data_IF_901215054558
#
_entry.id   IF_901215054558
#
_cell.length_a   1.000
_cell.length_b   1.000
_cell.length_c   1.000
_cell.angle_alpha   90.00
_cell.angle_beta   90.00
_cell.angle_gamma   90.00
#
_symmetry.space_group_name_H-M   'P 1'
#
loop_
_entity.id
_entity.type
_entity.pdbx_description
1 polymer ?
#
# COMPACT_ATOMS: atom_id res chain seq x y z
N UNK A 1 -7.77 5.58 -3.67
CA UNK A 1 -9.16 5.01 -3.66
C UNK A 1 -9.39 4.29 -4.44
N UNK A 2 -9.46 3.38 -5.71
CA UNK A 2 -9.15 2.23 -6.05
C UNK A 2 -9.04 1.06 -4.81
N UNK A 3 -8.44 0.86 -4.00
CA UNK A 3 -8.68 -0.01 -3.27
C UNK A 3 -8.82 0.29 -2.04
N UNK A 4 -9.54 1.48 -1.54
CA UNK A 4 -10.92 1.43 -0.65
C UNK A 4 -11.88 0.92 -0.98
N UNK A 5 -12.40 1.34 -2.54
CA UNK A 5 -13.48 1.57 -2.92
C UNK A 5 -14.22 -0.40 -2.94
N UNK A 6 -12.58 -0.78 -3.59
CA UNK A 6 -12.82 -2.42 -3.45
C UNK A 6 -12.23 -3.42 -2.05
N UNK A 7 -11.94 -2.83 -1.02
CA UNK A 7 -12.00 -3.08 0.54
C UNK A 7 -13.69 -3.12 0.81
N UNK A 8 -14.09 -1.61 0.45
CA UNK A 8 -15.56 -1.61 0.83
C UNK A 8 -16.48 -2.91 0.00
N UNK A 9 -16.61 -2.81 -1.09
CA UNK A 9 -17.05 -3.93 -1.96
C UNK A 9 -16.78 -5.49 -1.13
N UNK A 10 -15.79 -5.56 -1.16
CA UNK A 10 -15.62 -7.06 -0.43
C UNK A 10 -16.09 -7.18 0.81
N UNK A 11 -16.56 -6.22 1.89
CA UNK A 11 -17.98 -6.43 3.15
C UNK A 11 -16.29 -5.53 4.08
N UNK A 12 -15.22 -5.15 4.06
CA UNK A 12 -14.73 -4.74 5.69
C UNK A 12 -15.50 -3.83 5.95
N UNK A 13 -15.75 -4.17 7.48
CA UNK A 13 -16.22 -2.87 7.86
C UNK A 13 -16.01 -1.19 8.36
N UNK A 14 -14.76 -1.09 8.03
CA UNK A 14 -14.19 0.09 8.46
C UNK A 14 -12.90 0.40 7.46
N UNK A 15 -13.02 1.31 6.61
CA UNK A 15 -12.20 1.77 5.71
C UNK A 15 -12.23 3.37 5.64
N UNK A 16 -11.19 3.70 7.01
CA UNK A 16 -10.76 5.03 7.03
C UNK A 16 -10.02 6.07 5.92
N UNK A 17 -10.71 6.36 5.07
CA UNK A 17 -9.66 6.91 4.02
C UNK A 17 -8.75 8.34 4.31
N UNK A 18 -7.06 8.28 4.62
CA UNK A 18 -6.61 9.26 4.82
C UNK A 18 -5.82 10.09 3.68
N UNK A 19 -5.96 11.21 3.08
CA UNK A 19 -5.95 11.92 1.91
C UNK A 19 -6.02 13.35 2.29
N UNK A 20 -4.75 14.31 1.85
CA UNK A 20 -4.56 15.64 1.94
C UNK A 20 -5.14 15.92 0.76
N UNK A 21 -5.45 17.73 0.64
CA UNK A 21 -5.62 18.40 -0.76
C UNK A 21 -7.62 17.88 -1.07
N UNK A 22 -7.34 18.79 -2.00
CA UNK A 22 -8.94 18.46 -2.75
C UNK A 22 -8.47 18.34 -3.78
N UNK A 23 -9.72 17.26 -4.75
CA UNK A 23 -9.44 17.08 -6.35
C UNK A 23 -9.09 18.33 -7.05
N UNK A 24 -8.20 18.02 -7.96
CA UNK A 24 -8.06 18.71 -9.07
C UNK A 24 -8.47 17.88 -10.21
N UNK A 25 -8.45 19.09 -11.43
CA UNK A 25 -8.81 18.37 -12.28
C UNK A 25 -7.97 17.02 -13.04
N UNK A 26 -6.94 17.16 -12.85
CA UNK A 26 -5.78 16.07 -12.97
C UNK A 26 -6.19 14.48 -12.61
N UNK A 27 -7.20 14.81 -11.61
CA UNK A 27 -7.35 13.44 -10.44
C UNK A 27 -8.27 12.85 -10.96
N UNK A 28 -9.24 13.66 -11.96
CA UNK A 28 -10.49 13.64 -12.99
C UNK A 28 -10.58 12.34 -13.61
N UNK A 29 -10.83 11.10 -13.76
CA UNK A 29 -11.11 10.19 -14.67
C UNK A 29 -11.18 8.76 -13.35
N UNK A 30 -9.96 8.14 -13.71
CA UNK A 30 -9.66 6.68 -12.70
C UNK A 30 -10.77 6.83 -11.47
N UNK A 31 -10.45 7.76 -10.97
CA UNK A 31 -10.93 7.93 -9.22
C UNK A 31 -11.76 8.51 -9.36
N UNK A 32 -11.68 10.34 -9.66
CA UNK A 32 -12.99 10.84 -9.29
C UNK A 32 -13.68 11.41 -10.09
N UNK A 33 -14.73 11.73 -10.06
CA UNK A 33 -15.58 12.18 -11.06
C UNK A 33 -15.42 14.04 -11.53
N UNK A 34 -16.03 14.54 -12.40
CA UNK A 34 -15.62 15.79 -12.14
C UNK A 34 -16.56 16.85 -11.89
N UNK A 35 -17.74 15.43 -11.02
CA UNK A 35 -18.70 16.82 -9.88
C UNK A 35 -17.48 16.63 -8.50
N UNK A 36 -16.68 15.79 -8.70
CA UNK A 36 -15.60 15.52 -7.15
C UNK A 36 -14.44 17.09 -7.92
N UNK A 37 -14.50 18.18 -8.39
CA UNK A 37 -13.57 18.72 -8.33
C UNK A 37 -13.69 19.89 -7.75
N UNK A 38 -12.55 20.27 -6.74
CA UNK A 38 -12.91 21.03 -5.75
C UNK A 38 -12.94 20.46 -4.12
N UNK A 39 -13.83 19.31 -4.12
CA UNK A 39 -14.00 18.53 -2.87
C UNK A 39 -12.24 18.32 -2.44
N UNK A 40 -13.07 18.15 -0.55
CA UNK A 40 -11.44 17.38 -0.36
C UNK A 40 -11.70 16.10 -0.62
N UNK A 41 -10.37 15.49 -1.02
CA UNK A 41 -10.24 13.59 -1.14
C UNK A 41 -10.72 12.95 -0.47
N UNK A 42 -10.62 12.96 0.91
CA UNK A 42 -10.84 12.27 1.79
C UNK A 42 -12.75 12.22 1.47
N UNK A 43 -13.13 13.37 1.14
CA UNK A 43 -14.87 13.09 1.40
C UNK A 43 -15.44 12.52 0.21
N UNK A 44 -14.63 13.06 -0.91
CA UNK A 44 -14.77 12.46 -2.57
C UNK A 44 -14.25 10.66 -1.92
N UNK A 45 -13.45 10.03 -1.69
CA UNK A 45 -13.25 8.37 -1.52
C UNK A 45 -14.15 8.11 -0.73
N UNK A 46 -14.66 8.56 0.80
CA UNK A 46 -15.37 8.43 1.55
C UNK A 46 -17.14 8.02 0.51
N UNK A 47 -17.33 8.94 -0.16
CA UNK A 47 -18.49 8.86 -0.73
C UNK A 47 -18.44 7.52 -2.04
N UNK A 48 -17.23 7.43 -2.43
CA UNK A 48 -17.31 6.08 -3.09
C UNK A 48 -17.14 5.07 -2.52
N UNK A 49 -16.82 5.03 -1.34
CA UNK A 49 -16.96 3.63 -0.63
C UNK A 49 -17.95 3.76 0.36
N UNK A 50 -19.19 4.77 0.50
CA UNK A 50 -20.21 4.32 0.89
C UNK A 50 -21.11 3.97 -0.35
N UNK A 51 -20.59 4.17 -1.53
CA UNK A 51 -21.74 4.06 -2.71
C UNK A 51 -21.40 2.74 -2.96
N UNK A 52 -20.23 1.86 -2.58
CA UNK A 52 -19.70 0.55 -3.17
C UNK A 52 -20.37 -0.13 -2.01
N UNK A 53 -20.43 0.23 -0.53
CA UNK A 53 -21.42 -1.04 0.49
C UNK A 53 -21.66 0.46 1.72
N UNK A 54 -23.25 0.45 1.58
CA UNK A 54 -23.61 1.41 2.79
C UNK A 54 -23.47 1.27 3.92
N UNK A 55 -22.88 0.32 4.48
CA UNK A 55 -22.53 -0.94 5.81
C UNK A 55 -21.19 -0.22 5.78
N UNK A 56 -19.90 0.14 5.27
CA UNK A 56 -18.76 0.54 5.61
C UNK A 56 -18.55 1.90 6.45
N UNK A 57 -18.17 1.72 7.04
CA UNK A 57 -17.56 2.68 8.17
C UNK A 57 -16.39 3.63 7.63
N UNK A 58 -16.47 5.04 7.62
CA UNK A 58 -15.25 5.77 6.80
C UNK A 58 -15.07 6.86 7.74
N UNK A 59 -15.56 7.04 8.61
CA UNK A 59 -15.12 7.93 9.76
C UNK A 59 -13.66 7.46 10.25
N UNK A 60 -12.90 8.74 10.52
CA UNK A 60 -11.79 8.34 11.44
C UNK A 60 -11.18 7.42 12.55
N UNK A 61 -10.58 6.73 12.73
CA UNK A 61 -10.07 5.55 13.66
C UNK A 61 -9.81 6.52 14.96
N UNK A 62 -10.52 6.44 15.72
CA UNK A 62 -10.30 6.81 17.00
C UNK A 62 -8.90 6.83 17.56
N UNK A 63 -7.89 7.65 18.23
CA UNK A 63 -6.66 7.63 18.61
C UNK A 63 -6.09 6.31 19.58
N UNK A 64 -6.95 5.65 20.14
CA UNK A 64 -6.18 4.75 21.20
C UNK A 64 -6.66 3.44 20.51
N UNK A 65 -7.74 3.49 19.16
CA UNK A 65 -7.52 2.23 18.83
C UNK A 65 -7.29 2.20 16.77
N UNK A 66 -5.91 1.82 16.67
CA UNK A 66 -5.44 2.12 15.15
C UNK A 66 -6.01 1.06 14.67
N UNK A 67 -6.03 1.37 13.43
CA UNK A 67 -6.17 0.33 12.34
C UNK A 67 -5.47 -1.42 12.08
N UNK A 68 -6.26 -2.19 11.53
CA UNK A 68 -5.74 -3.51 11.83
C UNK A 68 -4.46 -3.88 10.68
N UNK A 69 -4.93 -2.73 9.73
CA UNK A 69 -3.53 -2.79 8.62
C UNK A 69 -4.06 -1.20 7.92
N UNK A 70 -2.78 -0.75 7.91
CA UNK A 70 -2.62 0.76 6.78
C UNK A 70 -2.22 -0.02 5.25
N UNK A 71 -3.05 0.45 4.39
CA UNK A 71 -2.63 0.29 3.22
C UNK A 71 -1.99 1.83 2.66
N UNK A 72 -0.53 1.87 2.47
CA UNK A 72 -0.25 2.85 2.34
C UNK A 72 -0.26 3.09 0.61
N UNK A 73 -0.72 3.83 -0.37
CA UNK A 73 -1.08 4.23 -1.34
C UNK A 73 0.00 5.01 -1.74
N UNK A 74 0.09 5.12 -3.41
CA UNK A 74 0.82 6.35 -4.16
C UNK A 74 2.00 6.78 -3.88
N UNK A 75 2.99 6.07 -2.58
CA UNK A 75 4.33 6.81 -2.36
C UNK A 75 5.14 5.89 -3.22
N UNK A 76 6.24 6.24 -4.00
CA UNK A 76 7.21 5.52 -4.24
C UNK A 76 7.90 4.81 -3.30
N UNK A 77 8.71 5.48 -2.35
CA UNK A 77 9.43 5.34 -1.17
C UNK A 77 8.90 6.00 -0.17
N UNK A 78 8.68 5.52 1.31
CA UNK A 78 7.74 6.22 2.55
C UNK A 78 9.28 6.82 2.76
N UNK A 79 9.32 8.49 2.89
CA UNK A 79 9.92 9.25 3.80
C UNK A 79 10.87 8.25 5.40
N UNK A 80 11.78 8.09 5.42
CA UNK A 80 12.52 7.57 6.51
C UNK A 80 11.87 7.56 8.10
N UNK A 81 11.22 8.66 8.28
CA UNK A 81 10.69 8.97 9.46
C UNK A 81 9.47 8.57 9.93
N UNK A 82 8.79 8.20 8.64
CA UNK A 82 7.31 7.59 8.59
C UNK A 82 7.21 6.41 8.70
N UNK A 83 8.56 5.90 8.23
CA UNK A 83 8.90 3.82 8.29
C UNK A 83 9.30 4.25 9.68
N UNK A 84 10.29 4.65 10.28
CA UNK A 84 10.79 4.52 11.77
C UNK A 84 9.72 4.86 12.84
N UNK A 85 8.29 5.81 12.73
CA UNK A 85 7.46 5.97 13.05
C UNK A 85 6.63 4.41 13.05
N UNK A 86 5.87 4.05 12.15
CA UNK A 86 5.45 2.66 11.82
C UNK A 86 5.64 1.79 12.54
N UNK A 87 6.90 1.31 12.39
CA UNK A 87 7.51 0.52 13.11
C UNK A 87 7.67 0.41 14.54
N UNK A 88 7.97 1.71 15.34
CA UNK A 88 7.75 1.91 16.41
C UNK A 88 6.21 1.88 17.21
N UNK A 89 5.48 2.29 16.33
CA UNK A 89 3.91 2.19 16.94
C UNK A 89 3.83 0.39 16.42
N UNK A 90 4.43 -0.24 16.25
CA UNK A 90 3.90 -1.69 16.03
C UNK A 90 2.96 -1.91 14.62
N UNK A 91 2.72 -0.62 13.71
CA UNK A 91 1.77 -0.82 12.96
C UNK A 91 1.78 -1.42 11.93
N UNK A 92 0.87 -2.33 11.82
CA UNK A 92 0.70 -3.35 10.44
C UNK A 92 0.67 -2.25 9.05
N UNK A 93 1.04 -2.43 7.79
CA UNK A 93 1.21 -2.21 7.11
C UNK A 93 1.74 -2.91 5.39
N UNK A 94 0.75 -2.47 4.59
CA UNK A 94 1.41 -2.66 2.87
C UNK A 94 1.43 -1.83 2.17
N UNK A 95 2.38 -1.24 1.62
CA UNK A 95 2.15 -0.33 0.08
C UNK A 95 2.08 -0.65 -0.82
N UNK A 96 1.69 -0.01 -1.88
CA UNK A 96 1.15 -0.22 -2.65
C UNK A 96 1.25 0.82 -3.75
N UNK A 97 1.83 0.44 -4.89
CA UNK A 97 2.60 1.82 -5.86
C UNK A 97 3.34 1.27 -6.78
N UNK A 98 3.17 2.00 -7.52
CA UNK A 98 3.59 1.79 -9.12
C UNK A 98 4.96 2.16 -9.21
N UNK A 99 5.90 1.06 -9.70
CA UNK A 99 7.58 1.66 -10.30
C UNK A 99 7.64 1.29 -11.99
N UNK A 100 7.77 2.59 -12.45
CA UNK A 100 8.61 2.10 -13.79
C UNK A 100 7.34 1.54 -14.79
N UNK A 101 6.05 1.99 -14.30
CA UNK A 101 4.42 1.43 -14.83
C UNK A 101 4.15 0.13 -14.61
N UNK A 102 5.20 -0.71 -13.40
CA UNK A 102 4.58 -1.57 -13.10
C UNK A 102 3.95 -1.76 -11.60
N UNK A 103 2.49 -2.23 -11.39
CA UNK A 103 2.15 -2.57 -10.28
C UNK A 103 3.23 -3.02 -9.21
N UNK A 104 3.29 -2.76 -7.87
CA UNK A 104 4.06 -3.62 -6.63
C UNK A 104 3.16 -2.98 -5.77
N UNK A 105 2.38 -4.63 -4.73
CA UNK A 105 2.25 -4.59 -3.65
C UNK A 105 2.81 -5.59 -2.56
N UNK A 106 3.40 -4.69 -1.36
CA UNK A 106 3.94 -5.19 -0.41
C UNK A 106 5.27 -5.15 -0.29
N UNK A 107 6.24 -5.21 0.56
CA UNK A 107 6.00 -6.68 1.84
C UNK A 107 4.91 -6.04 2.06
N UNK A 108 4.21 -7.31 3.05
CA UNK A 108 3.36 -7.12 3.94
C UNK A 108 4.12 -6.57 5.43
N UNK A 109 4.53 -5.57 5.81
CA UNK A 109 4.97 -5.72 7.47
C UNK A 109 3.88 -5.75 8.60
N UNK A 110 4.79 -7.07 8.79
CA UNK A 110 4.36 -6.85 10.55
C UNK A 110 5.21 -6.86 11.37
N UNK A 111 5.39 -5.39 12.44
CA UNK A 111 6.64 -5.26 12.78
C UNK A 111 6.61 -6.34 13.52
N UNK A 112 8.44 -6.95 13.74
CA UNK A 112 8.83 -7.73 14.51
C UNK A 112 8.43 -9.62 13.76
N UNK A 113 8.29 -9.64 12.43
CA UNK A 113 7.01 -11.11 12.46
C UNK A 113 7.55 -10.81 10.79
N UNK A 114 7.30 -9.99 9.84
CA UNK A 114 7.59 -10.25 8.69
C UNK A 114 9.21 -8.99 8.09
N UNK A 115 9.53 -9.51 7.12
CA UNK A 115 10.49 -8.53 7.09
C UNK A 115 10.30 -6.86 6.42
N UNK A 116 10.61 -5.84 6.32
CA UNK A 116 10.37 -4.28 6.48
C UNK A 116 10.45 -4.04 5.04
N UNK A 117 10.10 -2.69 4.92
CA UNK A 117 10.73 -1.47 3.48
C UNK A 117 12.22 -1.43 3.92
N UNK A 118 12.90 -1.44 5.29
CA UNK A 118 14.26 -1.62 5.22
C UNK A 118 15.01 -3.30 4.99
N UNK A 119 14.47 -4.12 5.06
CA UNK A 119 14.81 -5.36 4.60
C UNK A 119 15.38 -5.35 3.12
N UNK A 120 13.87 -4.57 2.46
CA UNK A 120 14.01 -5.12 1.08
C UNK A 120 14.79 -3.71 0.58
N UNK A 121 15.06 -2.96 1.06
CA UNK A 121 16.20 -1.62 0.96
C UNK A 121 17.71 -2.79 1.15
N UNK A 122 17.65 -2.87 1.88
CA UNK A 122 19.65 -3.58 2.16
C UNK A 122 19.30 -4.64 1.29
N UNK A 123 18.30 -5.75 0.98
CA UNK A 123 18.85 -6.59 0.07
C UNK A 123 19.08 -5.89 -1.62
N UNK A 124 18.38 -4.82 -1.84
CA UNK A 124 18.65 -3.91 -2.90
C UNK A 124 20.08 -3.72 -3.20
N UNK A 125 20.44 -3.24 -1.80
CA UNK A 125 21.90 -2.16 -1.69
C UNK A 125 22.72 -3.29 -2.14
N UNK A 126 22.70 -4.46 -1.66
CA UNK A 126 23.56 -5.93 -1.94
C UNK A 126 23.45 -6.40 -3.21
N UNK A 127 22.61 -6.31 -4.00
CA UNK A 127 22.21 -6.90 -5.25
C UNK A 127 22.63 -5.70 -6.03
N UNK A 128 22.35 -4.53 -6.16
CA UNK A 128 22.85 -2.85 -6.91
C UNK A 128 23.45 -2.34 -5.77
N UNK A 129 25.40 -1.95 -6.43
CA UNK A 129 25.67 -0.81 -5.30
C UNK A 129 25.07 0.68 -5.51
N UNK A 130 24.79 1.05 -6.64
CA UNK A 130 24.35 2.28 -7.25
C UNK A 130 22.78 2.44 -6.45
N UNK A 131 22.01 1.81 -5.74
CA UNK A 131 20.90 1.42 -5.38
C UNK A 131 20.53 2.92 -4.45
N UNK A 132 21.28 3.10 -3.37
CA UNK A 132 21.21 3.70 -2.15
C UNK A 132 21.19 5.97 -3.30
N UNK A 133 21.91 5.39 -4.14
CA UNK A 133 21.29 7.15 -5.03
C UNK A 133 20.08 7.09 -5.74
N UNK A 134 19.89 6.33 -6.14
CA UNK A 134 18.81 5.83 -6.85
C UNK A 134 17.67 5.97 -5.80
N UNK A 135 17.22 4.59 -4.58
CA UNK A 135 15.95 5.25 -3.97
C UNK A 135 16.40 6.83 -3.33
N UNK A 136 17.34 7.62 -2.97
CA UNK A 136 17.20 8.45 -2.14
C UNK A 136 16.76 9.82 -3.46
N UNK A 137 16.83 9.65 -4.66
CA UNK A 137 15.77 10.40 -6.00
C UNK A 137 14.47 9.89 -5.84
N UNK A 138 13.92 8.83 -5.32
CA UNK A 138 12.75 8.30 -5.34
C UNK A 138 12.00 9.04 -3.75
N UNK A 139 12.50 9.14 -2.69
CA UNK A 139 11.37 9.70 -2.05
C UNK A 139 10.65 10.38 -1.95
N UNK A 140 9.71 10.28 -1.77
CA UNK A 140 8.57 11.65 -1.66
C UNK A 140 7.91 11.38 -3.31
N UNK A 141 7.99 10.72 -4.14
CA UNK A 141 7.56 10.63 -5.71
C UNK A 141 6.60 9.60 -5.53
N UNK A 142 5.61 10.40 -6.23
CA UNK A 142 4.46 8.76 -6.85
C UNK A 142 4.53 8.62 -8.20
N UNK A 143 4.29 7.32 -8.09
CA UNK A 143 4.55 6.18 -9.52
C UNK A 143 3.14 6.91 -10.42
N UNK A 144 2.55 7.21 -11.37
CA UNK A 144 1.67 7.10 -12.84
C UNK A 144 1.72 5.79 -13.22
N UNK A 145 0.46 5.12 -13.66
CA UNK A 145 -0.15 4.40 -14.06
C UNK A 145 -1.65 4.31 -14.86
N UNK A 146 -1.98 4.20 -15.67
CA UNK A 146 -2.99 4.15 -16.17
C UNK A 146 -3.93 3.39 -15.91
N UNK A 147 -5.41 3.77 -15.96
CA UNK A 147 -6.30 3.28 -15.27
C UNK A 147 -6.08 1.89 -15.03
N UNK A 148 -6.17 0.84 -16.26
CA UNK A 148 -6.57 -1.02 -15.99
C UNK A 148 -5.27 -1.29 -15.03
N UNK A 149 -3.96 -0.23 -15.20
CA UNK A 149 -3.20 -0.85 -14.36
C UNK A 149 -3.24 -0.93 -12.66
N UNK A 150 -4.03 0.58 -12.75
CA UNK A 150 -4.55 1.01 -11.06
C UNK A 150 -5.62 -0.09 -10.52
N UNK A 151 -6.55 -0.32 -11.42
CA UNK A 151 -7.43 -1.35 -11.08
C UNK A 151 -6.92 -2.88 -10.58
N UNK A 152 -5.93 -3.24 -11.77
CA UNK A 152 -5.03 -4.90 -11.25
C UNK A 152 -4.41 -4.80 -10.21
N UNK A 153 -3.43 -3.75 -10.05
CA UNK A 153 -3.20 -3.63 -8.88
C UNK A 153 -3.96 -3.48 -7.70
N UNK A 154 -4.83 -2.34 -7.52
CA UNK A 154 -5.51 -2.38 -6.26
C UNK A 154 -6.36 -3.87 -6.06
N UNK A 155 -7.15 -4.60 -7.45
CA UNK A 155 -7.41 -6.36 -7.00
C UNK A 155 -6.26 -6.64 -5.95
N UNK A 156 -5.49 -7.00 -6.77
CA UNK A 156 -3.95 -7.92 -6.25
C UNK A 156 -3.41 -7.10 -4.74
N UNK A 157 -4.17 -5.79 -4.48
CA UNK A 157 -3.86 -5.49 -2.89
C UNK A 157 -4.82 -6.49 -2.25
N UNK A 158 -6.03 -5.87 -2.52
CA UNK A 158 -7.31 -6.05 -1.89
C UNK A 158 -7.09 -7.81 -1.44
N UNK A 159 -6.65 -8.11 -2.41
CA UNK A 159 -6.78 -10.12 -2.01
C UNK A 159 -5.33 -9.95 -0.95
N UNK A 160 -4.36 -9.69 -1.22
CA UNK A 160 -3.57 -9.60 -0.05
C UNK A 160 -4.07 -9.29 1.47
N UNK A 161 -4.89 -7.98 1.07
CA UNK A 161 -5.24 -7.33 2.24
C UNK A 161 -6.23 -8.16 3.14
N UNK A 162 -7.37 -8.52 2.39
CA UNK A 162 -7.82 -9.53 2.97
C UNK A 162 -7.62 -11.07 3.53
N UNK A 163 -6.52 -11.30 3.09
CA UNK A 163 -5.64 -12.99 3.39
C UNK A 163 -4.97 -12.33 4.84
N UNK A 164 -4.64 -10.96 5.17
CA UNK A 164 -3.71 -10.54 5.94
C UNK A 164 -4.61 -10.68 7.15
N UNK A 165 -5.43 -9.85 7.40
CA UNK A 165 -7.06 -9.72 8.12
C UNK A 165 -7.54 -10.81 8.71
N UNK A 166 -7.56 -12.05 7.73
CA UNK A 166 -8.09 -13.44 8.19
C UNK A 166 -7.16 -13.96 9.18
N UNK A 167 -8.58 -13.89 10.78
CA UNK A 167 -7.97 -14.64 11.74
C UNK A 167 -7.76 -16.49 10.94
N UNK A 168 -6.49 -16.71 11.43
CA UNK A 168 -5.95 -18.29 11.56
C UNK A 168 -5.93 -18.76 9.72
N UNK A 169 -6.03 -18.02 9.07
CA UNK A 169 -5.60 -17.71 7.64
C UNK A 169 -4.16 -18.08 7.20
N UNK A 170 -3.88 -18.33 5.82
CA UNK A 170 -2.53 -19.07 5.68
C UNK A 170 -1.59 -17.67 5.21
N UNK A 171 -0.99 -17.75 5.73
CA UNK A 171 0.28 -15.85 5.28
C UNK A 171 0.03 -15.53 3.85
N UNK A 172 -0.11 -14.36 3.70
CA UNK A 172 -0.51 -13.90 2.39
C UNK A 172 0.43 -14.36 0.77
N UNK A 173 0.50 -14.05 0.18
CA UNK A 173 1.84 -14.14 -0.95
C UNK A 173 2.62 -13.28 -0.68
N UNK A 174 2.49 -11.79 -0.35
CA UNK A 174 3.04 -10.56 0.23
C UNK A 174 3.55 -10.89 1.27
N UNK A 175 3.55 -12.25 2.36
CA UNK A 175 4.66 -12.30 3.31
C UNK A 175 5.82 -12.41 2.74
N UNK A 176 7.05 -11.51 3.75
CA UNK A 176 8.55 -11.33 3.10
C UNK A 176 8.57 -11.16 1.75
N UNK A 177 7.35 -10.79 0.64
CA UNK A 177 7.41 -10.49 -0.79
C UNK A 177 7.18 -9.54 -0.86
N UNK A 178 7.31 -8.87 -2.18
CA UNK A 178 6.45 -8.02 -3.36
C UNK A 178 5.93 -8.74 -4.38
N UNK A 179 4.70 -8.53 -4.72
CA UNK A 179 4.18 -8.75 -5.67
C UNK A 179 4.32 -7.53 -6.79
N UNK A 180 4.78 -7.85 -7.88
CA UNK A 180 4.71 -6.51 -9.20
C UNK A 180 3.75 -7.21 -10.27
N UNK A 181 3.00 -6.78 -10.91
CA UNK A 181 2.20 -7.00 -11.87
C UNK A 181 1.82 -6.01 -13.10
N UNK A 182 2.88 -6.34 -14.35
CA UNK A 182 2.98 -5.62 -15.36
C UNK A 182 1.51 -5.93 -16.22
N UNK A 183 0.55 -5.05 -16.45
CA UNK A 183 -0.11 -5.47 -17.85
C UNK A 183 0.42 -5.19 -18.94
N UNK A 184 1.62 -4.78 -19.44
CA UNK A 184 2.16 -4.54 -20.93
C UNK A 184 2.86 -6.38 -21.42
N UNK A 185 3.58 -6.60 -20.12
CA UNK A 185 3.76 -7.60 -20.45
C UNK A 185 2.56 -9.16 -20.23
N UNK A 186 1.89 -8.64 -19.52
CA UNK A 186 0.99 -9.60 -18.91
C UNK A 186 1.30 -10.68 -17.57
N UNK A 187 2.27 -9.98 -16.49
CA UNK A 187 3.12 -10.93 -15.94
C UNK A 187 2.72 -10.64 -14.59
N UNK A 188 2.90 -11.30 -13.84
CA UNK A 188 2.87 -11.50 -12.32
C UNK A 188 3.90 -12.09 -11.29
N UNK A 189 4.80 -11.37 -10.85
CA UNK A 189 6.15 -11.96 -10.73
C UNK A 189 5.89 -11.61 -9.15
N UNK A 190 6.32 -12.83 -8.10
CA UNK A 190 6.27 -12.83 -6.92
C UNK A 190 7.65 -12.65 -6.87
N UNK A 191 8.06 -11.40 -5.83
CA UNK A 191 9.79 -11.12 -5.14
C UNK A 191 10.12 -11.25 -3.63
N UNK A 192 11.03 -12.49 -3.35
CA UNK A 192 10.83 -12.58 -1.87
C UNK A 192 12.40 -11.69 -1.47
N UNK A 193 11.65 -10.83 -0.05
CA UNK A 193 12.49 -10.10 0.44
C UNK A 193 12.70 -11.35 2.18
N UNK A 194 13.76 -11.44 2.22
CA UNK A 194 14.06 -11.86 3.53
C UNK A 194 14.24 -11.25 4.79
N UNK A 195 13.68 -11.55 5.84
CA UNK A 195 14.63 -10.07 7.20
C UNK A 195 15.96 -10.55 6.94
N UNK A 196 16.38 -9.07 6.91
CA UNK A 196 17.62 -9.01 6.59
C UNK A 196 18.80 -8.60 7.65
N UNK A 197 20.00 -9.64 7.20
CA UNK A 197 21.10 -9.72 8.90
C UNK A 197 21.02 -8.50 9.47
N UNK A 198 21.25 -7.44 8.94
CA UNK A 198 21.72 -5.93 9.17
C UNK A 198 20.40 -5.54 9.59
N UNK A 199 19.45 -5.28 9.57
CA UNK A 199 18.25 -5.18 10.05
C UNK A 199 17.70 -5.02 10.81
N UNK A 200 17.42 -4.56 12.10
CA UNK A 200 17.22 -4.03 13.49
C UNK A 200 15.51 -4.75 13.92
N UNK A 201 15.04 -4.84 12.55
CA UNK A 201 13.51 -4.71 12.81
C UNK A 201 12.84 -6.07 13.17
N UNK A 202 13.55 -6.44 14.36
CA UNK A 202 13.41 -7.92 15.42
C UNK A 202 12.38 -8.80 14.39
N UNK A 203 12.67 -9.43 12.55
CA UNK A 203 12.08 -10.29 12.34
C UNK A 203 13.26 -11.54 12.04
N UNK A 204 12.77 -12.72 12.53
CA UNK A 204 13.66 -13.76 12.37
C UNK A 204 14.27 -13.90 10.71
N UNK A 205 15.49 -13.74 11.08
CA UNK A 205 16.30 -14.36 9.77
C UNK A 205 15.68 -15.60 9.65
N UNK A 206 14.68 -15.86 8.65
CA UNK A 206 14.61 -17.09 8.25
C UNK A 206 15.54 -18.00 7.78
#
# INVERSE_FOLDING_TARGET
MAVAQLLAACGVGHVAPESSGSVAQVDVGINFRWDDVGRRRRDAIATTVCTANPTTVTAPMPSDRGPDLLVLTDTLVLPPHRIDQLMGDRQPHLPVRFRDGVGVVGPLVLPGRTSCLRCAELHRCDLDRSWPRLSNQLIGRTGRADPASTQATAALAVGQVLRAVQDGGEPPPSWNATLEIDLVTGDVTRRTWLPHPRCTCGAPSG
#
